data_IF_961898584054
#
_entry.id   IF_961898584054
#
_cell.length_a   1.000
_cell.length_b   1.000
_cell.length_c   1.000
_cell.angle_alpha   90.00
_cell.angle_beta   90.00
_cell.angle_gamma   90.00
#
_symmetry.space_group_name_H-M   'P 1'
#
loop_
_entity.id
_entity.type
_entity.pdbx_description
1 polymer ?
#
# COMPACT_ATOMS: atom_id res chain seq x y z
N UNK A 1 54.72 -28.08 35.57
CA UNK A 1 54.00 -29.13 35.60
C UNK A 1 53.06 -29.24 36.92
N UNK A 2 53.20 -28.60 37.95
CA UNK A 2 52.33 -28.18 38.89
C UNK A 2 50.85 -27.35 37.98
N UNK A 3 51.24 -26.16 37.31
CA UNK A 3 49.85 -25.89 36.94
C UNK A 3 49.31 -26.68 35.72
N UNK A 4 49.73 -27.35 35.43
CA UNK A 4 48.78 -28.29 34.37
C UNK A 4 47.80 -29.55 35.14
N UNK A 5 48.26 -29.99 36.27
CA UNK A 5 47.58 -30.60 36.95
C UNK A 5 46.51 -30.20 37.89
N UNK A 6 46.71 -28.34 38.41
CA UNK A 6 46.17 -27.83 39.01
C UNK A 6 44.92 -27.55 38.29
N UNK A 7 44.81 -27.32 36.99
CA UNK A 7 43.78 -26.66 35.73
C UNK A 7 43.56 -28.10 35.49
N UNK A 8 44.16 -28.86 35.42
CA UNK A 8 43.07 -30.75 35.19
C UNK A 8 42.32 -30.70 36.51
N UNK A 9 42.95 -30.56 37.39
CA UNK A 9 41.79 -30.82 38.65
C UNK A 9 40.52 -29.87 39.05
N UNK A 10 40.69 -29.03 38.17
CA UNK A 10 39.76 -28.09 37.89
C UNK A 10 38.42 -27.74 37.37
N UNK A 11 39.15 -28.39 36.16
CA UNK A 11 37.74 -28.64 35.06
C UNK A 11 37.42 -29.86 34.94
N UNK A 12 38.89 -30.58 35.37
CA UNK A 12 37.90 -32.04 35.32
C UNK A 12 37.72 -33.09 36.29
N UNK A 13 38.05 -32.73 37.25
CA UNK A 13 38.62 -33.29 39.02
C UNK A 13 37.37 -34.27 38.98
N UNK A 14 36.52 -33.96 38.74
CA UNK A 14 34.95 -35.35 39.22
C UNK A 14 34.65 -36.39 38.11
N UNK A 15 36.24 -36.48 37.47
CA UNK A 15 36.13 -37.24 35.93
C UNK A 15 36.85 -38.76 36.33
N UNK A 16 36.57 -39.41 35.83
CA UNK A 16 36.94 -40.83 35.66
C UNK A 16 38.20 -40.98 35.09
N UNK A 17 38.42 -39.75 34.36
CA UNK A 17 39.54 -39.62 33.44
C UNK A 17 40.83 -38.66 34.37
N UNK A 18 40.40 -38.13 35.54
CA UNK A 18 41.09 -37.18 35.87
C UNK A 18 41.57 -38.41 36.97
N UNK A 19 41.06 -39.34 38.22
CA UNK A 19 41.35 -40.42 38.79
C UNK A 19 42.30 -41.37 38.05
N UNK A 20 42.01 -41.41 36.56
CA UNK A 20 42.59 -42.43 36.20
C UNK A 20 44.36 -41.90 35.43
N UNK A 21 44.24 -40.49 35.47
CA UNK A 21 45.72 -39.84 35.37
C UNK A 21 46.35 -39.84 36.65
N UNK A 22 45.69 -39.36 37.75
CA UNK A 22 46.41 -39.33 39.06
C UNK A 22 46.75 -40.44 39.58
N UNK A 23 46.08 -41.77 39.21
CA UNK A 23 46.26 -42.63 39.12
C UNK A 23 48.09 -43.30 38.58
N UNK A 24 47.92 -43.22 37.38
CA UNK A 24 48.71 -43.18 36.65
C UNK A 24 50.12 -42.68 36.90
N UNK A 25 49.76 -41.57 37.19
CA UNK A 25 51.11 -40.44 38.16
C UNK A 25 51.87 -41.12 39.20
N UNK A 26 50.90 -41.79 40.17
CA UNK A 26 51.41 -42.21 41.48
C UNK A 26 52.31 -43.15 40.67
N UNK A 27 51.89 -44.47 39.86
CA UNK A 27 52.89 -45.60 39.73
C UNK A 27 53.99 -44.66 39.15
N UNK A 28 53.90 -43.73 38.09
CA UNK A 28 55.04 -43.21 37.73
C UNK A 28 55.98 -42.84 38.12
N UNK A 29 55.87 -41.89 39.28
CA UNK A 29 56.30 -41.53 40.22
C UNK A 29 57.48 -42.73 41.30
N UNK A 30 56.38 -43.98 41.45
CA UNK A 30 57.18 -45.28 41.84
C UNK A 30 58.08 -45.62 40.87
N UNK A 31 57.89 -45.91 39.67
CA UNK A 31 59.00 -46.42 38.78
C UNK A 31 60.08 -45.84 38.50
N UNK A 32 59.85 -43.95 38.37
CA UNK A 32 60.98 -42.84 38.73
C UNK A 32 61.79 -43.22 39.80
N UNK A 33 61.28 -43.78 41.10
CA UNK A 33 61.69 -43.85 41.93
C UNK A 33 63.04 -44.90 42.08
N UNK A 34 62.23 -46.32 41.61
CA UNK A 34 62.64 -47.79 41.11
C UNK A 34 63.95 -47.30 40.09
N UNK A 35 64.12 -46.79 39.27
CA UNK A 35 64.68 -46.17 38.20
C UNK A 35 66.14 -45.42 38.90
N UNK A 36 65.87 -44.70 39.27
CA UNK A 36 66.47 -43.65 40.10
C UNK A 36 67.23 -44.70 40.90
N UNK A 37 66.81 -45.44 42.04
CA UNK A 37 67.80 -46.56 42.76
C UNK A 37 68.36 -47.17 41.75
N UNK A 38 68.34 -47.72 40.85
CA UNK A 38 68.35 -49.10 40.04
C UNK A 38 70.02 -48.16 39.27
N UNK A 39 69.86 -46.95 38.69
CA UNK A 39 70.59 -46.24 38.17
C UNK A 39 72.19 -45.92 38.84
N UNK A 40 71.74 -45.79 40.73
CA UNK A 40 72.28 -45.32 41.89
C UNK A 40 73.30 -46.39 42.29
N UNK A 41 72.60 -47.91 42.16
CA UNK A 41 73.40 -49.02 42.21
C UNK A 41 74.33 -48.80 41.11
N UNK A 42 74.08 -49.06 40.10
CA UNK A 42 74.86 -48.93 38.67
C UNK A 42 76.19 -47.98 39.24
N UNK A 43 75.97 -46.96 39.07
CA UNK A 43 77.38 -45.51 39.30
C UNK A 43 77.97 -46.24 40.37
N UNK A 44 77.29 -46.61 41.49
CA UNK A 44 78.13 -46.83 42.42
C UNK A 44 78.90 -48.13 42.64
N UNK A 45 78.62 -49.05 41.55
CA UNK A 45 79.41 -50.18 41.30
C UNK A 45 80.60 -50.13 40.04
N UNK A 46 80.07 -48.90 39.17
CA UNK A 46 81.25 -48.55 38.19
C UNK A 46 81.82 -46.97 38.30
N UNK A 47 81.33 -46.15 39.06
CA UNK A 47 82.37 -45.00 39.18
C UNK A 47 82.73 -44.99 40.76
N UNK A 48 83.68 -44.68 40.83
CA UNK A 48 84.25 -43.94 41.70
C UNK A 48 84.28 -43.38 42.54
N UNK A 49 84.42 -41.66 41.52
CA UNK A 49 84.15 -40.35 42.47
C UNK A 49 82.37 -39.49 42.11
N UNK A 50 82.22 -40.04 43.41
CA UNK A 50 80.62 -39.55 43.79
C UNK A 50 80.52 -37.72 43.19
N UNK A 51 81.77 -37.22 43.06
CA UNK A 51 81.06 -35.83 42.86
C UNK A 51 80.67 -35.59 40.87
N UNK A 52 81.02 -37.16 40.35
CA UNK A 52 80.38 -37.24 38.79
C UNK A 52 79.27 -37.48 38.41
N UNK A 53 78.55 -37.77 39.62
CA UNK A 53 76.99 -38.03 39.49
C UNK A 53 76.17 -37.25 39.29
N UNK A 54 74.87 -37.70 38.47
CA UNK A 54 74.19 -36.84 38.92
C UNK A 54 73.20 -36.58 40.09
N UNK A 55 72.82 -35.03 40.02
CA UNK A 55 72.48 -34.63 41.35
C UNK A 55 70.89 -35.47 41.57
N UNK A 56 70.37 -36.00 40.76
CA UNK A 56 69.08 -36.58 41.11
C UNK A 56 69.51 -38.25 41.35
N UNK A 57 70.46 -38.18 41.13
CA UNK A 57 71.19 -40.19 41.24
C UNK A 57 71.57 -39.85 42.84
N UNK A 58 72.38 -38.96 43.02
CA UNK A 58 73.32 -38.64 43.81
C UNK A 58 72.26 -38.51 45.27
N UNK A 59 70.92 -37.89 45.43
CA UNK A 59 70.14 -37.80 46.19
C UNK A 59 68.94 -38.72 47.14
N UNK A 60 69.27 -40.08 46.47
CA UNK A 60 68.90 -41.62 46.51
C UNK A 60 69.64 -42.17 47.38
N UNK A 61 68.82 -42.63 48.12
CA UNK A 61 69.30 -43.53 49.69
C UNK A 61 69.19 -44.26 49.50
N UNK A 62 70.40 -45.28 49.16
CA UNK A 62 70.84 -46.76 49.43
C UNK A 62 69.99 -47.76 50.78
N UNK A 63 69.60 -48.81 50.41
CA UNK A 63 69.25 -49.60 51.91
C UNK A 63 70.71 -49.81 52.54
N UNK A 64 70.60 -50.03 53.44
CA UNK A 64 72.33 -50.49 54.34
C UNK A 64 72.64 -52.06 53.70
N UNK A 65 71.88 -52.72 53.68
CA UNK A 65 71.78 -53.85 53.02
C UNK A 65 72.70 -53.96 51.39
N UNK A 66 72.53 -52.92 50.46
CA UNK A 66 73.15 -52.78 49.13
C UNK A 66 74.41 -51.82 49.55
N UNK A 67 74.35 -51.03 50.17
CA UNK A 67 75.53 -50.39 50.51
C UNK A 67 77.04 -51.67 50.66
N UNK A 68 76.81 -52.53 51.52
CA UNK A 68 77.77 -53.22 51.47
C UNK A 68 77.60 -54.39 50.34
N UNK A 69 77.08 -54.87 49.23
CA UNK A 69 77.25 -54.89 48.65
C UNK A 69 78.52 -54.92 46.93
N UNK A 70 78.84 -56.34 46.78
CA UNK A 70 80.03 -56.31 46.22
C UNK A 70 79.44 -55.37 44.26
N UNK A 71 80.06 -55.02 43.55
CA UNK A 71 79.76 -54.51 42.73
C UNK A 71 78.98 -55.12 41.47
N UNK A 72 79.50 -56.60 41.55
CA UNK A 72 78.44 -57.63 40.34
C UNK A 72 77.36 -57.66 40.84
N UNK A 73 76.95 -57.99 42.55
CA UNK A 73 75.70 -57.77 43.03
C UNK A 73 75.05 -55.96 42.64
N UNK A 74 75.62 -55.70 43.36
CA UNK A 74 74.98 -54.45 42.39
C UNK A 74 74.57 -53.96 41.69
N UNK A 75 75.35 -54.47 40.65
CA UNK A 75 74.91 -54.71 39.14
C UNK A 75 73.50 -55.55 38.46
N UNK A 76 73.53 -56.93 39.18
CA UNK A 76 72.77 -57.48 39.36
C UNK A 76 71.41 -57.31 39.57
N UNK A 77 71.29 -56.75 41.41
CA UNK A 77 70.39 -56.50 41.89
C UNK A 77 69.44 -54.72 41.08
N UNK A 78 70.06 -54.05 40.27
CA UNK A 78 69.95 -53.13 39.05
C UNK A 78 69.43 -53.65 37.86
N UNK A 79 69.66 -54.38 37.39
CA UNK A 79 69.31 -55.33 36.24
C UNK A 79 67.93 -55.94 36.61
N UNK A 80 67.61 -56.61 37.63
CA UNK A 80 66.35 -57.35 38.50
C UNK A 80 65.50 -56.07 38.70
N UNK A 81 66.11 -55.18 39.06
CA UNK A 81 64.52 -53.77 39.96
C UNK A 81 63.83 -53.75 38.24
N UNK A 82 64.55 -53.30 37.07
CA UNK A 82 64.03 -52.57 36.18
C UNK A 82 63.75 -54.11 34.91
N UNK A 83 64.03 -55.25 35.14
CA UNK A 83 63.55 -56.14 34.04
C UNK A 83 62.94 -57.30 34.79
N UNK A 84 62.41 -57.15 36.08
CA UNK A 84 61.64 -57.64 36.53
C UNK A 84 60.00 -57.56 36.38
N UNK A 85 59.04 -58.86 36.30
CA UNK A 85 58.07 -59.05 35.81
C UNK A 85 56.90 -57.64 36.31
N UNK A 86 57.29 -57.26 37.55
CA UNK A 86 56.45 -56.41 38.54
C UNK A 86 56.71 -55.01 38.09
N UNK A 87 58.00 -54.08 37.63
CA UNK A 87 58.23 -53.30 36.65
C UNK A 87 57.62 -53.22 35.65
N UNK A 88 57.87 -54.14 34.81
CA UNK A 88 56.87 -54.56 33.46
C UNK A 88 55.76 -54.07 33.71
N UNK A 89 54.69 -54.74 34.52
CA UNK A 89 53.57 -54.33 34.65
C UNK A 89 53.41 -53.36 35.07
N UNK A 90 53.92 -52.48 35.92
CA UNK A 90 53.44 -51.08 36.73
C UNK A 90 53.60 -50.01 35.41
N UNK A 91 55.06 -50.62 34.71
CA UNK A 91 54.43 -49.67 33.75
C UNK A 91 53.85 -49.56 32.26
N UNK A 92 52.53 -50.83 31.94
CA UNK A 92 52.10 -51.37 31.21
C UNK A 92 50.98 -50.71 31.63
N UNK A 93 50.19 -50.72 33.31
CA UNK A 93 50.09 -50.20 34.40
C UNK A 93 49.49 -48.77 34.15
N UNK A 94 50.52 -48.10 34.18
CA UNK A 94 50.97 -46.74 33.35
C UNK A 94 50.19 -46.16 31.87
N UNK A 95 50.71 -46.75 31.31
CA UNK A 95 50.43 -46.73 29.86
C UNK A 95 48.72 -46.81 29.56
N UNK A 96 48.43 -47.91 29.70
CA UNK A 96 46.90 -48.68 30.12
C UNK A 96 46.10 -47.18 30.88
N UNK A 97 46.04 -46.68 31.70
CA UNK A 97 45.65 -45.79 32.40
C UNK A 97 45.81 -44.34 31.88
N UNK A 98 46.90 -44.17 31.00
CA UNK A 98 46.83 -42.93 30.37
C UNK A 98 45.92 -42.99 28.87
N UNK A 99 46.28 -44.05 28.35
CA UNK A 99 45.14 -44.84 27.26
C UNK A 99 43.47 -44.30 27.42
N UNK A 100 43.61 -45.02 28.61
CA UNK A 100 41.81 -45.28 28.90
C UNK A 100 41.34 -43.31 29.44
N UNK A 101 42.46 -43.25 29.94
CA UNK A 101 41.78 -41.40 30.59
C UNK A 101 41.73 -40.21 29.65
N UNK A 102 42.39 -40.43 28.27
CA UNK A 102 42.49 -39.89 26.91
C UNK A 102 41.41 -40.77 26.58
N UNK A 103 41.30 -41.88 26.38
CA UNK A 103 39.74 -42.21 25.63
C UNK A 103 38.36 -41.54 26.51
N UNK A 104 38.56 -41.62 27.68
CA UNK A 104 37.06 -41.02 28.49
C UNK A 104 37.12 -39.32 28.59
N UNK A 105 38.23 -38.76 28.34
CA UNK A 105 38.29 -37.30 27.95
C UNK A 105 37.52 -37.18 26.67
N UNK A 106 37.88 -37.70 25.66
CA UNK A 106 37.83 -37.48 24.39
C UNK A 106 35.66 -37.98 23.89
N UNK A 107 35.92 -38.88 24.59
CA UNK A 107 34.39 -39.33 25.17
C UNK A 107 33.58 -38.52 25.35
N UNK A 108 33.70 -37.50 26.49
CA UNK A 108 33.35 -36.77 27.18
C UNK A 108 33.05 -35.48 26.68
N UNK A 109 34.32 -34.63 25.78
CA UNK A 109 34.15 -33.68 24.58
C UNK A 109 33.02 -34.00 23.54
N UNK A 110 32.96 -35.28 23.22
CA UNK A 110 31.77 -35.61 21.94
C UNK A 110 31.00 -35.30 22.75
N UNK A 111 30.33 -35.99 23.30
CA UNK A 111 29.53 -35.76 24.53
C UNK A 111 28.53 -34.20 24.68
N UNK A 112 29.75 -33.30 25.04
CA UNK A 112 29.32 -31.76 25.24
C UNK A 112 29.12 -31.11 24.27
N UNK A 113 30.13 -31.71 22.79
CA UNK A 113 29.89 -30.97 21.97
C UNK A 113 28.66 -31.57 20.81
N UNK A 114 28.50 -32.52 20.91
CA UNK A 114 26.90 -32.92 20.75
C UNK A 114 25.58 -32.14 21.12
N UNK A 115 25.92 -32.19 22.25
CA UNK A 115 24.66 -31.31 22.99
C UNK A 115 24.52 -30.19 22.81
N UNK A 116 25.99 -29.52 22.79
CA UNK A 116 25.72 -28.21 22.41
C UNK A 116 25.14 -28.02 20.89
N UNK A 117 25.80 -28.87 19.75
CA UNK A 117 25.21 -28.72 18.42
C UNK A 117 23.46 -29.10 17.97
N UNK A 118 22.74 -29.54 19.52
CA UNK A 118 21.44 -30.42 19.55
C UNK A 118 20.88 -28.97 19.81
N UNK A 119 20.93 -28.42 20.81
CA UNK A 119 20.43 -27.06 21.41
C UNK A 119 20.97 -25.87 19.91
N UNK A 120 21.97 -25.48 19.45
CA UNK A 120 22.06 -24.46 18.54
C UNK A 120 21.10 -24.93 17.44
N UNK A 121 21.11 -26.10 16.92
CA UNK A 121 20.06 -26.12 15.85
C UNK A 121 18.40 -26.30 16.02
N UNK A 122 17.94 -26.55 17.80
CA UNK A 122 16.72 -26.13 18.05
C UNK A 122 16.75 -24.61 17.96
N UNK A 123 17.50 -24.05 17.97
CA UNK A 123 17.39 -22.23 18.66
C UNK A 123 17.43 -21.34 16.71
N UNK A 124 17.98 -22.19 16.18
CA UNK A 124 18.53 -21.94 14.74
C UNK A 124 16.67 -21.80 14.12
N UNK A 125 16.35 -23.11 14.11
CA UNK A 125 14.76 -23.66 13.71
C UNK A 125 14.04 -23.02 14.33
N UNK A 126 13.95 -22.43 15.59
CA UNK A 126 13.50 -21.05 16.10
C UNK A 126 12.99 -19.61 15.32
N UNK A 127 14.38 -19.57 15.29
CA UNK A 127 14.68 -18.13 14.64
C UNK A 127 14.21 -17.91 13.10
N UNK A 128 14.75 -19.18 12.01
CA UNK A 128 13.68 -19.34 10.96
C UNK A 128 12.33 -19.10 10.97
N UNK A 129 11.85 -20.03 12.08
CA UNK A 129 10.24 -19.96 11.96
C UNK A 129 9.66 -18.51 12.34
N UNK A 130 10.38 -17.70 13.40
CA UNK A 130 9.97 -16.68 13.56
C UNK A 130 10.08 -15.49 12.85
N UNK A 131 11.26 -15.85 11.76
CA UNK A 131 11.44 -14.88 10.50
C UNK A 131 10.39 -15.08 9.46
N UNK A 132 9.78 -16.43 9.11
CA UNK A 132 9.23 -16.76 8.34
C UNK A 132 7.86 -16.20 8.44
N UNK A 133 7.22 -16.17 9.87
CA UNK A 133 6.23 -15.75 10.09
C UNK A 133 6.06 -14.35 10.14
N UNK A 134 7.66 -13.51 10.60
CA UNK A 134 7.48 -12.00 10.58
C UNK A 134 7.25 -11.45 8.92
N UNK A 135 7.90 -12.73 8.17
CA UNK A 135 7.37 -11.83 6.08
C UNK A 135 5.85 -12.49 6.14
N UNK A 136 5.45 -13.24 6.56
CA UNK A 136 4.37 -13.19 6.14
C UNK A 136 3.26 -12.07 6.71
N UNK A 137 3.38 -11.82 8.39
CA UNK A 137 2.60 -10.75 8.41
C UNK A 137 2.73 -9.40 8.06
N UNK A 138 4.42 -9.29 7.39
CA UNK A 138 4.45 -8.33 6.39
C UNK A 138 3.93 -7.96 5.20
N UNK A 139 3.76 -9.09 4.51
CA UNK A 139 3.07 -9.62 3.46
C UNK A 139 0.97 -9.69 3.16
N UNK A 140 0.70 -9.82 4.21
CA UNK A 140 -0.33 -9.44 4.81
C UNK A 140 -1.29 -8.05 5.47
N UNK A 141 -0.12 -7.23 6.40
CA UNK A 141 -0.40 -5.84 6.16
C UNK A 141 0.10 -5.29 4.70
N UNK A 142 0.62 -5.52 3.95
CA UNK A 142 1.04 -5.02 2.62
C UNK A 142 -0.30 -5.16 2.20
N UNK A 143 -0.88 -6.24 1.95
CA UNK A 143 -2.27 -6.27 1.28
C UNK A 143 -3.12 -6.05 1.50
N UNK A 144 -3.17 -5.58 2.78
CA UNK A 144 -4.42 -5.25 3.52
C UNK A 144 -4.52 -3.73 3.45
N UNK A 145 -3.29 -3.07 3.40
CA UNK A 145 -3.20 -1.68 3.39
C UNK A 145 -3.19 -1.60 2.26
N UNK A 146 -2.90 -2.32 0.93
CA UNK A 146 -3.19 -1.80 -0.08
C UNK A 146 -4.57 -1.80 -0.89
N UNK A 147 -5.47 -2.96 -0.35
CA UNK A 147 -6.74 -3.20 -0.78
C UNK A 147 -7.31 -1.97 0.28
N UNK A 148 -7.70 -1.70 1.51
CA UNK A 148 -7.68 -1.05 2.05
C UNK A 148 -7.93 0.52 1.45
N UNK A 149 -6.62 0.78 1.26
CA UNK A 149 -6.45 2.53 1.47
C UNK A 149 -5.74 2.89 0.09
N UNK A 150 -4.77 2.09 -0.81
CA UNK A 150 -3.90 2.35 -1.92
C UNK A 150 -5.19 2.76 -2.96
N UNK A 151 -5.85 1.81 -3.32
CA UNK A 151 -6.68 0.95 -4.38
C UNK A 151 -7.58 1.81 -4.17
N UNK A 152 -8.27 2.50 -3.43
CA UNK A 152 -9.67 3.24 -2.93
C UNK A 152 -9.03 4.58 -3.30
N UNK A 153 -7.74 4.54 -2.89
CA UNK A 153 -7.22 6.70 -3.55
C UNK A 153 -6.61 6.76 -4.90
N UNK A 154 -6.55 5.65 -5.32
CA UNK A 154 -6.26 5.39 -6.79
C UNK A 154 -7.49 5.79 -7.47
N UNK A 155 -8.50 4.99 -7.46
CA UNK A 155 -9.88 4.90 -7.41
C UNK A 155 -10.82 6.47 -7.73
N UNK A 156 -10.23 7.17 -6.32
CA UNK A 156 -11.17 8.52 -6.54
C UNK A 156 -10.25 9.64 -6.87
N UNK A 157 -8.99 9.05 -7.24
CA UNK A 157 -8.14 9.88 -8.28
C UNK A 157 -8.44 10.25 -9.73
N UNK A 158 -9.36 8.40 -10.23
CA UNK A 158 -9.52 8.40 -11.17
C UNK A 158 -10.92 9.21 -11.89
N UNK A 159 -11.66 9.07 -10.30
CA UNK A 159 -13.07 9.53 -10.82
C UNK A 159 -12.98 11.00 -10.71
N UNK A 160 -12.21 11.57 -9.94
CA UNK A 160 -11.79 13.07 -10.21
C UNK A 160 -11.84 13.40 -11.20
N UNK A 161 -10.60 12.80 -12.36
CA UNK A 161 -10.30 13.32 -13.41
C UNK A 161 -11.42 13.39 -14.36
N UNK A 162 -12.12 12.15 -14.43
CA UNK A 162 -13.55 11.83 -14.81
C UNK A 162 -14.86 12.92 -14.63
N UNK A 163 -14.37 13.25 -13.40
CA UNK A 163 -15.87 13.79 -12.75
C UNK A 163 -17.00 13.70 -12.53
N UNK A 164 -16.55 12.04 -12.01
CA UNK A 164 -17.36 10.98 -12.18
C UNK A 164 -17.71 11.07 -9.86
N UNK A 165 -18.96 10.46 -9.29
CA UNK A 165 -18.99 10.06 -8.06
C UNK A 165 -17.68 8.97 -7.26
N UNK A 166 -17.52 9.09 -6.31
CA UNK A 166 -16.46 7.83 -5.95
C UNK A 166 -17.20 6.89 -5.60
N UNK A 167 -16.36 5.58 -5.41
CA UNK A 167 -16.69 4.24 -5.23
C UNK A 167 -16.31 4.85 -3.66
N UNK A 168 -18.27 4.10 -3.19
CA UNK A 168 -17.68 3.69 -1.19
C UNK A 168 -17.09 2.33 -0.94
N UNK A 169 -15.91 2.61 -1.16
CA UNK A 169 -15.04 1.16 -0.77
C UNK A 169 -13.94 1.34 -0.22
N UNK A 170 -12.95 0.89 0.63
CA UNK A 170 -12.09 0.90 1.33
C UNK A 170 -12.14 0.91 3.03
N UNK A 171 -11.27 1.50 3.43
CA UNK A 171 -11.62 1.95 5.18
C UNK A 171 -12.73 2.82 5.69
N UNK A 172 -13.23 2.75 6.48
CA UNK A 172 -14.33 3.19 6.93
C UNK A 172 -14.00 4.66 7.00
N UNK A 173 -12.95 5.39 6.84
CA UNK A 173 -12.77 7.04 7.02
C UNK A 173 -12.73 7.44 5.14
N UNK A 174 -12.40 6.23 4.77
CA UNK A 174 -12.21 6.72 2.73
C UNK A 174 -13.64 6.70 2.66
N UNK A 175 -14.38 5.41 3.05
CA UNK A 175 -15.89 5.35 3.05
C UNK A 175 -16.83 6.78 3.24
N UNK A 176 -16.73 7.25 4.20
CA UNK A 176 -17.45 8.28 4.97
C UNK A 176 -16.43 9.66 3.95
N UNK A 177 -15.26 9.64 3.56
CA UNK A 177 -14.78 10.56 2.64
C UNK A 177 -15.69 10.51 1.36
N UNK A 178 -15.46 9.25 0.63
CA UNK A 178 -16.21 9.21 -0.36
C UNK A 178 -17.94 9.62 -0.30
N UNK A 179 -18.73 9.50 0.50
CA UNK A 179 -20.13 9.93 0.48
C UNK A 179 -20.55 11.10 1.10
N UNK A 180 -19.51 12.05 2.01
CA UNK A 180 -19.31 13.21 1.65
C UNK A 180 -18.97 13.86 0.54
N UNK A 181 -17.63 13.40 -0.28
CA UNK A 181 -17.82 13.90 -1.93
C UNK A 181 -19.18 14.02 -2.84
N UNK A 182 -19.14 12.61 -2.43
CA UNK A 182 -20.62 12.28 -3.44
C UNK A 182 -21.86 13.27 -3.35
N UNK A 183 -21.94 13.33 -1.72
CA UNK A 183 -22.82 14.73 -1.47
C UNK A 183 -22.95 15.70 -2.24
N UNK A 184 -21.39 16.56 -2.09
CA UNK A 184 -21.37 17.93 -2.28
C UNK A 184 -21.00 18.10 -4.08
N UNK A 185 -20.76 16.91 -4.60
CA UNK A 185 -20.79 16.74 -5.88
C UNK A 185 -22.00 16.86 -6.80
N UNK A 186 -23.51 15.99 -6.40
CA UNK A 186 -24.39 15.84 -6.62
C UNK A 186 -24.98 17.53 -6.25
N UNK A 187 -24.79 18.04 -5.12
CA UNK A 187 -25.44 19.40 -4.64
C UNK A 187 -24.63 20.51 -5.40
N UNK A 188 -23.60 20.33 -6.35
CA UNK A 188 -22.65 21.36 -6.95
C UNK A 188 -23.36 20.95 -8.59
N UNK A 189 -23.63 19.69 -9.16
CA UNK A 189 -24.42 19.46 -10.01
C UNK A 189 -25.83 20.04 -10.72
N UNK A 190 -26.51 20.00 -9.26
CA UNK A 190 -27.56 20.36 -9.02
C UNK A 190 -27.71 22.41 -9.34
N UNK A 191 -27.23 22.74 -8.45
CA UNK A 191 -26.47 23.79 -8.24
C UNK A 191 -25.93 24.93 -9.51
N UNK A 192 -25.14 23.72 -10.30
CA UNK A 192 -24.92 24.22 -11.72
C UNK A 192 -25.92 24.41 -12.73
N UNK A 193 -26.80 23.33 -12.54
CA UNK A 193 -28.15 23.25 -13.77
C UNK A 193 -29.02 24.17 -13.44
N UNK A 194 -29.32 24.55 -12.03
CA UNK A 194 -30.13 25.73 -11.63
C UNK A 194 -29.29 27.43 -12.06
N UNK A 195 -28.02 27.46 -11.93
CA UNK A 195 -27.33 28.96 -12.33
C UNK A 195 -27.68 28.84 -14.11
N UNK A 196 -27.43 27.70 -14.82
CA UNK A 196 -27.80 27.43 -16.25
C UNK A 196 -28.71 28.10 -17.06
N UNK A 197 -30.04 27.03 -15.96
CA UNK A 197 -31.00 27.53 -16.23
C UNK A 197 -31.63 28.73 -16.31
N UNK A 198 -31.27 29.59 -14.92
CA UNK A 198 -31.68 31.00 -14.53
C UNK A 198 -30.85 32.00 -15.97
N UNK A 199 -29.34 31.63 -16.41
CA UNK A 199 -28.90 32.08 -17.09
C UNK A 199 -28.89 31.90 -19.09
N UNK A 200 -30.25 31.27 -18.69
CA UNK A 200 -30.43 30.81 -19.84
C UNK A 200 -31.68 30.84 -20.43
N UNK A 201 -32.70 31.40 -19.70
CA UNK A 201 -33.98 31.37 -19.77
C UNK A 201 -34.63 32.69 -18.66
N UNK A 202 -35.44 33.43 -19.33
CA UNK A 202 -36.25 34.10 -18.93
C UNK A 202 -36.91 34.06 -17.43
N UNK A 203 -36.81 35.04 -16.37
CA UNK A 203 -37.26 34.35 -14.91
C UNK A 203 -38.82 34.42 -14.79
N UNK A 204 -39.36 35.18 -15.70
CA UNK A 204 -41.04 35.44 -15.49
C UNK A 204 -41.94 34.22 -16.14
N UNK A 205 -41.48 34.36 -17.55
CA UNK A 205 -41.66 33.32 -18.19
C UNK A 205 -41.70 32.17 -18.69
N UNK A 206 -40.28 31.27 -18.24
CA UNK A 206 -39.32 30.51 -18.28
C UNK A 206 -39.33 30.44 -20.08
N UNK A 207 -39.34 31.05 -20.98
CA UNK A 207 -38.75 30.76 -22.49
C UNK A 207 -37.51 31.42 -22.22
N UNK A 208 -36.58 30.92 -23.28
CA UNK A 208 -35.75 31.69 -23.48
C UNK A 208 -35.03 32.56 -23.19
N UNK A 209 -33.98 33.16 -22.81
CA UNK A 209 -34.25 34.47 -22.52
C UNK A 209 -33.21 35.06 -23.94
N UNK A 210 -32.93 36.68 -24.23
CA UNK A 210 -32.53 37.43 -25.42
C UNK A 210 -31.30 36.62 -25.48
N UNK A 211 -30.12 36.65 -24.48
CA UNK A 211 -29.04 35.88 -24.40
C UNK A 211 -29.07 34.95 -25.11
N UNK A 212 -29.65 33.77 -24.63
CA UNK A 212 -29.42 32.53 -25.64
C UNK A 212 -30.51 32.50 -26.97
N UNK A 213 -31.12 33.28 -26.85
CA UNK A 213 -31.72 33.59 -28.69
C UNK A 213 -30.81 33.95 -29.61
N UNK A 214 -29.63 34.98 -28.80
CA UNK A 214 -28.73 35.56 -30.08
C UNK A 214 -27.63 34.35 -29.85
N UNK A 215 -27.27 33.61 -29.30
CA UNK A 215 -26.51 32.43 -29.20
C UNK A 215 -26.86 31.29 -30.43
N UNK A 216 -28.23 31.14 -30.38
CA UNK A 216 -29.09 29.73 -31.02
C UNK A 216 -29.08 30.63 -32.55
N UNK A 217 -29.21 31.84 -32.80
CA UNK A 217 -29.39 32.38 -33.96
C UNK A 217 -28.01 32.72 -34.57
N UNK A 218 -26.84 32.91 -33.59
CA UNK A 218 -25.57 32.84 -34.44
C UNK A 218 -25.32 31.43 -34.90
N UNK A 219 -25.41 30.37 -33.81
CA UNK A 219 -25.55 29.11 -34.55
C UNK A 219 -26.11 28.90 -35.72
N UNK A 220 -26.88 28.79 -36.04
CA UNK A 220 -28.07 28.55 -37.23
C UNK A 220 -27.14 29.26 -38.23
N UNK A 221 -26.95 30.59 -38.06
CA UNK A 221 -26.67 31.51 -39.11
C UNK A 221 -25.29 30.69 -39.64
N UNK A 222 -24.71 30.48 -38.82
CA UNK A 222 -23.13 29.57 -39.76
C UNK A 222 -23.30 28.65 -40.12
N UNK A 223 -24.80 27.71 -39.91
CA UNK A 223 -24.97 26.01 -39.85
C UNK A 223 -25.73 26.20 -41.47
N UNK A 224 -25.72 25.06 -42.11
CA UNK A 224 -25.79 24.70 -42.86
C UNK A 224 -27.43 24.06 -43.15
N UNK A 225 -27.79 24.17 -42.22
CA UNK A 225 -29.39 23.68 -41.89
C UNK A 225 -30.69 24.73 -42.12
N UNK A 226 -31.57 24.44 -42.51
CA UNK A 226 -32.43 25.66 -43.01
C UNK A 226 -33.43 26.23 -42.04
N UNK A 227 -34.02 27.07 -41.54
CA UNK A 227 -34.91 27.92 -40.13
C UNK A 227 -35.69 28.73 -41.19
N UNK A 228 -36.60 28.79 -39.40
CA UNK A 228 -37.51 30.10 -39.83
C UNK A 228 -37.06 30.68 -38.78
N UNK A 229 -37.34 32.04 -38.75
CA UNK A 229 -37.26 33.23 -37.91
C UNK A 229 -38.52 33.71 -37.35
N UNK A 230 -39.22 33.56 -36.84
CA UNK A 230 -40.66 34.02 -35.92
C UNK A 230 -40.50 35.29 -35.14
N UNK A 231 -40.66 36.73 -35.34
CA UNK A 231 -41.28 37.50 -34.47
C UNK A 231 -42.21 37.88 -33.96
N UNK A 232 -42.97 37.74 -32.51
CA UNK A 232 -44.15 38.01 -32.25
C UNK A 232 -44.31 39.35 -31.00
N UNK A 233 -44.96 39.92 -31.32
CA UNK A 233 -45.23 41.43 -30.58
C UNK A 233 -46.75 41.37 -29.92
N UNK A 234 -46.76 41.26 -28.44
CA UNK A 234 -48.05 41.91 -28.18
C UNK A 234 -49.31 43.01 -28.45
N UNK A 235 -49.73 42.66 -29.34
CA UNK A 235 -50.71 43.97 -29.17
C UNK A 235 -50.95 44.79 -27.84
N UNK A 236 -51.17 46.28 -28.28
CA UNK A 236 -51.31 47.11 -27.51
C UNK A 236 -51.09 46.76 -25.83
N UNK A 237 -50.29 46.17 -25.30
CA UNK A 237 -49.32 45.68 -23.98
C UNK A 237 -49.61 46.37 -23.22
N UNK A 238 -48.87 47.80 -23.84
CA UNK A 238 -48.74 49.29 -22.78
C UNK A 238 -50.60 49.44 -22.51
N UNK A 239 -51.25 49.34 -22.76
CA UNK A 239 -52.48 49.44 -22.36
C UNK A 239 -52.63 48.45 -21.49
N UNK A 240 -52.91 47.44 -21.82
CA UNK A 240 -53.10 45.92 -20.65
C UNK A 240 -52.39 46.68 -19.09
N UNK A 241 -50.83 47.04 -19.73
CA UNK A 241 -50.83 47.41 -17.91
C UNK A 241 -51.05 48.66 -17.84
N UNK A 242 -51.28 49.46 -18.15
CA UNK A 242 -51.85 51.00 -17.58
C UNK A 242 -53.26 50.83 -17.20
N UNK A 243 -54.30 50.07 -17.84
CA UNK A 243 -55.52 49.42 -17.50
C UNK A 243 -55.61 48.72 -16.29
N UNK A 244 -55.25 47.78 -16.30
CA UNK A 244 -55.45 46.35 -15.19
C UNK A 244 -53.97 46.09 -14.49
N UNK A 245 -52.95 46.58 -14.27
CA UNK A 245 -51.68 46.72 -13.75
C UNK A 245 -50.69 45.48 -14.39
N UNK A 246 -49.76 46.24 -13.40
CA UNK A 246 -48.43 44.98 -14.31
C UNK A 246 -48.37 43.30 -13.89
N UNK A 247 -49.47 43.07 -12.88
CA UNK A 247 -50.06 42.01 -12.80
C UNK A 247 -50.44 40.92 -13.42
N UNK A 248 -51.52 41.63 -14.09
CA UNK A 248 -51.89 41.12 -15.49
C UNK A 248 -51.17 41.00 -16.15
N UNK A 249 -50.45 42.02 -16.70
CA UNK A 249 -49.39 41.94 -17.81
C UNK A 249 -48.31 40.70 -17.82
N UNK A 250 -47.92 40.89 -16.37
CA UNK A 250 -47.07 39.66 -16.45
C UNK A 250 -47.75 38.29 -16.36
N UNK A 251 -48.74 37.99 -16.33
CA UNK A 251 -50.39 36.78 -16.20
C UNK A 251 -50.37 36.48 -17.78
N UNK A 252 -50.03 37.61 -18.92
CA UNK A 252 -50.72 37.74 -20.13
C UNK A 252 -49.29 37.02 -20.59
N UNK A 253 -47.85 37.74 -20.05
CA UNK A 253 -46.80 37.33 -21.02
C UNK A 253 -46.59 35.80 -20.99
N UNK A 254 -46.45 35.18 -19.32
CA UNK A 254 -46.65 34.06 -19.30
C UNK A 254 -47.47 32.94 -19.92
N UNK A 255 -48.71 33.42 -20.47
CA UNK A 255 -49.44 32.90 -20.84
C UNK A 255 -49.26 32.72 -22.57
N UNK A 256 -48.64 33.94 -22.80
CA UNK A 256 -48.46 33.68 -24.60
C UNK A 256 -46.78 32.80 -24.69
N UNK A 257 -45.92 32.91 -23.54
CA UNK A 257 -44.63 32.29 -23.86
C UNK A 257 -45.81 30.18 -23.56
N UNK A 258 -46.53 30.45 -22.72
CA UNK A 258 -46.94 29.01 -22.72
C UNK A 258 -47.05 28.33 -23.64
N UNK A 259 -48.40 29.08 -24.33
CA UNK A 259 -48.89 28.72 -26.35
C UNK A 259 -48.25 28.81 -26.69
N UNK A 260 -47.26 29.48 -27.14
CA UNK A 260 -45.70 29.57 -28.28
C UNK A 260 -44.84 28.03 -27.57
N UNK A 261 -44.83 27.63 -26.34
CA UNK A 261 -44.25 26.39 -26.50
C UNK A 261 -44.72 25.23 -26.32
N UNK A 262 -45.66 25.42 -25.88
CA UNK A 262 -47.03 23.77 -26.27
C UNK A 262 -47.13 24.21 -27.71
N UNK A 263 -47.52 24.95 -28.83
CA UNK A 263 -47.81 25.00 -30.27
C UNK A 263 -46.95 24.99 -31.24
N UNK A 264 -45.62 25.05 -30.31
CA UNK A 264 -44.05 24.92 -31.41
C UNK A 264 -43.81 23.39 -31.16
N UNK A 265 -42.60 22.93 -31.68
CA UNK A 265 -41.88 21.72 -31.51
C UNK A 265 -41.00 21.90 -30.16
N UNK A 266 -40.70 20.52 -29.24
CA UNK A 266 -39.50 20.67 -28.50
C UNK A 266 -38.60 20.85 -29.11
N UNK A 267 -38.25 20.89 -30.31
CA UNK A 267 -36.87 21.43 -30.86
C UNK A 267 -36.69 22.72 -31.45
N UNK A 268 -37.73 23.27 -31.41
CA UNK A 268 -38.14 24.98 -31.64
C UNK A 268 -37.49 25.69 -30.47
N UNK A 269 -36.85 27.23 -30.61
CA UNK A 269 -36.63 27.65 -29.56
C UNK A 269 -37.62 28.82 -29.52
N UNK A 270 -38.03 28.72 -28.77
CA UNK A 270 -39.23 30.07 -28.17
C UNK A 270 -38.22 30.78 -27.39
N UNK A 271 -37.83 31.98 -27.43
CA UNK A 271 -37.34 33.15 -26.78
C UNK A 271 -38.35 34.43 -26.23
N UNK A 272 -37.91 34.81 -24.90
CA UNK A 272 -38.02 35.89 -24.88
C UNK A 272 -36.87 36.93 -25.12
N UNK A 273 -37.32 38.37 -26.08
CA UNK A 273 -36.76 39.31 -26.34
C UNK A 273 -36.25 40.50 -25.77
N UNK A 274 -37.67 40.73 -26.04
CA UNK A 274 -38.01 42.14 -25.51
C UNK A 274 -38.88 42.48 -24.09
N UNK A 275 -39.33 43.39 -23.97
CA UNK A 275 -40.69 43.58 -22.95
C UNK A 275 -42.33 42.46 -23.54
N UNK A 276 -42.53 42.95 -24.76
CA UNK A 276 -43.53 42.22 -24.72
C UNK A 276 -43.41 41.62 -26.10
N UNK A 277 -42.24 41.16 -26.66
CA UNK A 277 -41.59 40.82 -27.86
C UNK A 277 -40.88 39.39 -27.65
N UNK A 278 -41.33 38.56 -28.12
CA UNK A 278 -40.87 36.65 -28.06
C UNK A 278 -40.27 36.52 -29.80
N UNK A 279 -39.90 35.74 -29.87
CA UNK A 279 -38.85 34.98 -31.33
C UNK A 279 -39.11 33.50 -30.95
N UNK A 280 -39.23 32.97 -31.86
CA UNK A 280 -39.17 31.43 -32.33
C UNK A 280 -38.19 31.26 -33.39
N UNK A 281 -37.25 30.39 -33.02
CA UNK A 281 -36.21 29.82 -34.31
C UNK A 281 -36.60 28.30 -34.46
N UNK A 282 -37.79 28.25 -36.13
CA UNK A 282 -37.96 26.61 -36.42
C UNK A 282 -36.71 26.51 -36.82
N UNK A 283 -36.23 25.25 -36.60
CA UNK A 283 -35.36 24.16 -37.24
C UNK A 283 -35.56 23.01 -38.26
N UNK A 284 -35.03 22.99 -39.05
CA UNK A 284 -34.90 22.09 -40.36
C UNK A 284 -36.37 22.06 -41.08
N UNK A 285 -36.86 23.59 -41.56
CA UNK A 285 -37.83 23.92 -42.08
C UNK A 285 -37.47 24.95 -42.90
N UNK A 286 -38.72 25.21 -44.32
CA UNK A 286 -38.56 26.05 -45.41
C UNK A 286 -39.53 26.51 -45.76
N UNK A 287 -39.66 27.76 -46.83
CA UNK A 287 -41.12 28.51 -46.86
C UNK A 287 -42.52 27.25 -47.40
N UNK A 288 -41.85 26.17 -47.41
CA UNK A 288 -43.18 25.34 -47.90
C UNK A 288 -43.86 25.47 -46.32
N UNK A 289 -43.39 25.76 -45.59
CA UNK A 289 -43.91 25.29 -44.32
C UNK A 289 -44.99 26.72 -43.86
N UNK A 290 -44.61 27.47 -44.55
CA UNK A 290 -45.26 29.02 -44.20
C UNK A 290 -46.84 28.94 -44.07
N UNK A 291 -47.67 27.50 -44.66
CA UNK A 291 -49.08 27.84 -44.20
C UNK A 291 -49.38 27.26 -42.92
N UNK A 292 -48.20 26.25 -42.62
CA UNK A 292 -48.57 25.91 -41.14
C UNK A 292 -48.14 26.18 -40.14
N UNK A 293 -47.39 27.88 -39.95
CA UNK A 293 -47.26 28.51 -39.36
C UNK A 293 -48.22 29.27 -39.36
N UNK A 294 -48.69 30.22 -40.17
CA UNK A 294 -49.75 30.84 -40.22
C UNK A 294 -50.91 30.31 -39.45
N UNK A 295 -51.49 28.92 -40.07
CA UNK A 295 -52.28 28.02 -38.88
C UNK A 295 -52.31 28.30 -37.43
N UNK A 296 -50.63 27.56 -37.07
CA UNK A 296 -50.12 27.93 -35.46
C UNK A 296 -50.76 29.30 -34.90
N UNK A 297 -50.38 30.23 -35.61
CA UNK A 297 -50.27 31.55 -35.22
C UNK A 297 -51.89 31.87 -35.03
N UNK A 298 -52.73 31.47 -35.84
CA UNK A 298 -54.07 31.79 -35.95
C UNK A 298 -54.44 30.94 -34.50
N UNK A 299 -54.30 29.93 -34.07
CA UNK A 299 -54.83 29.22 -33.62
C UNK A 299 -54.05 29.72 -31.88
N UNK A 300 -53.25 30.15 -31.83
CA UNK A 300 -52.52 31.02 -30.65
C UNK A 300 -53.72 32.52 -30.23
N UNK A 301 -53.20 33.06 -31.16
CA UNK A 301 -54.44 34.51 -31.75
C UNK A 301 -55.88 34.19 -31.08
N UNK A 302 -56.39 32.99 -31.52
CA UNK A 302 -57.86 32.78 -30.84
C UNK A 302 -57.90 32.32 -29.70
N UNK A 303 -56.79 31.84 -28.81
CA UNK A 303 -57.18 31.56 -27.11
C UNK A 303 -56.69 32.71 -26.77
N UNK A 304 -56.20 33.79 -27.27
CA UNK A 304 -55.28 34.65 -26.63
C UNK A 304 -56.91 35.89 -26.39
N UNK A 305 -57.11 35.79 -28.38
CA UNK A 305 -58.70 36.88 -28.04
C UNK A 305 -59.86 36.09 -27.46
N UNK A 306 -59.94 35.01 -27.33
CA UNK A 306 -61.39 34.41 -26.54
C UNK A 306 -60.38 33.43 -25.55
N UNK A 307 -60.33 34.23 -24.07
CA UNK A 307 -59.56 33.55 -23.17
C UNK A 307 -60.42 32.78 -22.82
N UNK A 308 -60.57 31.82 -21.82
CA UNK A 308 -60.91 31.16 -20.77
C UNK A 308 -60.90 31.47 -19.83
N UNK A 309 -59.98 32.26 -19.59
CA UNK A 309 -58.90 32.87 -17.87
C UNK A 309 -59.69 34.25 -17.89
N UNK A 310 -59.60 34.79 -16.76
CA UNK A 310 -60.43 36.18 -16.13
C UNK A 310 -59.39 37.43 -16.95
N UNK A 311 -58.51 37.00 -17.90
CA UNK A 311 -57.47 37.75 -18.43
C UNK A 311 -58.12 38.59 -19.44
N UNK A 312 -58.02 39.88 -19.45
CA UNK A 312 -58.11 40.71 -20.77
C UNK A 312 -57.84 39.79 -22.26
N UNK A 313 -58.51 40.17 -23.19
CA UNK A 313 -58.40 39.87 -24.53
C UNK A 313 -57.15 40.22 -25.24
N UNK A 314 -56.12 39.61 -26.02
CA UNK A 314 -55.60 40.55 -26.50
C UNK A 314 -54.40 39.39 -28.04
N UNK A 315 -53.97 39.96 -28.71
CA UNK A 315 -53.43 39.27 -30.20
C UNK A 315 -52.23 39.53 -30.06
N UNK A 316 -51.28 39.04 -31.39
CA UNK A 316 -50.21 39.00 -31.21
C UNK A 316 -50.24 39.25 -32.57
N UNK A 317 -49.18 40.35 -32.93
CA UNK A 317 -48.84 40.34 -34.21
C UNK A 317 -47.51 39.72 -34.66
N UNK A 318 -47.12 39.37 -35.93
CA UNK A 318 -46.40 38.00 -36.26
C UNK A 318 -45.76 38.28 -37.68
N UNK A 319 -44.10 38.78 -37.69
CA UNK A 319 -43.40 38.93 -38.74
C UNK A 319 -42.67 37.13 -38.93
N UNK A 320 -42.65 36.63 -40.19
CA UNK A 320 -42.24 35.19 -40.38
C UNK A 320 -40.99 35.76 -41.01
N UNK A 321 -39.73 35.33 -41.33
CA UNK A 321 -38.97 34.80 -42.15
C UNK A 321 -38.24 33.76 -42.72
N UNK A 322 -37.65 33.30 -43.80
CA UNK A 322 -36.97 31.90 -43.81
C UNK A 322 -35.66 32.11 -44.21
N UNK A 323 -34.77 31.23 -44.26
CA UNK A 323 -33.24 31.18 -44.67
C UNK A 323 -33.12 30.89 -46.29
N UNK A 324 -34.89 30.41 -46.70
CA UNK A 324 -34.49 30.02 -47.58
C UNK A 324 -35.55 31.27 -48.66
N UNK A 325 -35.55 32.40 -48.60
CA UNK A 325 -36.56 33.20 -49.11
C UNK A 325 -35.62 34.06 -50.24
N UNK A 326 -36.74 34.12 -51.21
CA UNK A 326 -36.45 34.65 -52.48
C UNK A 326 -35.85 35.93 -52.63
N UNK A 327 -35.78 36.79 -52.07
CA UNK A 327 -35.10 38.12 -51.15
C UNK A 327 -34.93 38.46 -50.40
N UNK A 328 -33.77 37.89 -49.67
CA UNK A 328 -32.94 38.11 -48.67
C UNK A 328 -32.88 39.64 -48.28
N UNK A 329 -33.22 40.56 -47.13
CA UNK A 329 -32.77 41.61 -46.74
C UNK A 329 -31.28 41.56 -46.46
N UNK A 330 -31.12 42.56 -45.20
CA UNK A 330 -30.12 42.84 -44.08
C UNK A 330 -29.61 41.19 -43.28
N UNK A 331 -30.51 41.05 -42.99
CA UNK A 331 -31.11 40.00 -42.22
C UNK A 331 -31.80 39.12 -42.27
N UNK A 332 -32.25 37.95 -41.44
CA UNK A 332 -33.24 37.00 -41.19
C UNK A 332 -34.23 37.80 -40.56
N UNK A 333 -33.48 38.10 -39.17
CA UNK A 333 -34.18 38.65 -37.98
C UNK A 333 -34.72 40.10 -38.75
N UNK A 334 -34.25 41.05 -39.26
CA UNK A 334 -34.60 42.22 -39.75
C UNK A 334 -35.56 41.86 -40.84
N UNK A 335 -35.52 41.10 -41.41
CA UNK A 335 -36.68 40.50 -42.67
C UNK A 335 -37.97 40.00 -41.75
N UNK A 336 -37.97 39.49 -40.73
CA UNK A 336 -38.97 38.82 -39.92
C UNK A 336 -39.52 40.12 -39.32
N UNK A 337 -38.70 40.86 -38.69
CA UNK A 337 -39.14 42.20 -38.02
C UNK A 337 -40.15 43.34 -39.05
N UNK A 338 -39.43 43.49 -40.25
CA UNK A 338 -40.06 44.31 -41.21
C UNK A 338 -41.67 43.57 -41.66
N UNK A 339 -41.65 42.40 -41.60
CA UNK A 339 -42.92 41.56 -41.65
C UNK A 339 -44.02 41.31 -41.21
N UNK A 340 -43.49 41.95 -39.56
CA UNK A 340 -44.28 42.45 -38.14
C UNK A 340 -45.30 43.20 -38.44
#
# INVERSE_FOLDING_TARGET
RENALEYFAEHYGDTDAFTLLKSAMTTSQNLSYTDRYAMRLVVQATLADESSWPTEIRSVSLHDSDITMTDSEKMRKAQQLVCNDQYQNMRDDVNEKITESMDSLTALTRSRQSGAETVFTGVYRKIELCAALLVLLMLEICMITRHLVVKPLMDYGQSIRRGEIFPVVGAAELQDLALTYNEVYRENQETQKIIRHEAEHDALTGALNRGSFEKILNIYKNGEKPFAMIICDIDIFKHVNDTYGHAVGDAILKKVANLLQTTFRSIDYVCRIGGDEFAVIMVDVNQELSYTISEKITVINNQLYCPTDDLPAVSLSVGVAFTDRANPGESIFKDADKAL
#
